data_IF_295926819129
#
_entry.id   IF_295926819129
#
_cell.length_a   1.000
_cell.length_b   1.000
_cell.length_c   1.000
_cell.angle_alpha   90.00
_cell.angle_beta   90.00
_cell.angle_gamma   90.00
#
_symmetry.space_group_name_H-M   'P 1'
#
loop_
_entity.id
_entity.type
_entity.pdbx_description
1 polymer ?
#
# COMPACT_ATOMS: atom_id res chain seq x y z
N UNK A 1 -13.68 3.74 -7.61
CA UNK A 1 -13.08 3.74 -8.46
C UNK A 1 -11.48 3.67 -7.01
N UNK A 2 -11.17 2.60 -6.82
CA UNK A 2 -9.67 2.88 -5.61
C UNK A 2 -8.36 2.87 -6.45
N UNK A 3 -7.78 3.93 -6.12
CA UNK A 3 -6.18 3.94 -6.47
C UNK A 3 -5.73 3.28 -5.03
N UNK A 4 -4.15 2.08 -5.72
CA UNK A 4 -3.77 1.41 -4.80
C UNK A 4 -2.05 1.50 -5.07
N UNK A 5 -1.13 1.97 -3.89
CA UNK A 5 -0.21 1.58 -3.88
C UNK A 5 0.94 0.43 -3.59
N UNK A 6 1.34 -0.23 -3.95
CA UNK A 6 1.74 -2.05 -3.15
C UNK A 6 3.44 -2.29 -3.34
N UNK A 7 4.52 -2.61 -2.50
CA UNK A 7 5.94 -3.27 -3.02
C UNK A 7 5.19 -5.02 -2.49
N UNK A 8 4.44 -5.30 -1.48
CA UNK A 8 4.33 -6.34 -0.47
C UNK A 8 3.02 -7.50 -1.33
N UNK A 9 2.38 -6.58 -1.79
CA UNK A 9 0.80 -6.75 -1.80
C UNK A 9 0.00 -6.93 -1.13
N UNK A 10 -0.23 -6.50 0.47
CA UNK A 10 -0.60 -6.26 1.82
C UNK A 10 -1.54 -4.88 1.20
N UNK A 11 -1.81 -3.93 0.97
CA UNK A 11 -2.19 -3.04 0.15
C UNK A 11 -3.09 -3.10 -0.89
N UNK A 12 -2.36 -3.93 -1.64
CA UNK A 12 -3.22 -4.28 -3.25
C UNK A 12 -4.39 -5.25 -2.42
N UNK A 13 -3.85 -6.46 -1.64
CA UNK A 13 -5.12 -7.35 -1.00
C UNK A 13 -6.03 -6.10 -0.17
N UNK A 14 -5.84 -5.11 0.94
CA UNK A 14 -6.91 -4.57 1.06
C UNK A 14 -7.65 -3.79 0.25
N UNK A 15 -6.76 -3.23 -0.68
CA UNK A 15 -7.86 -2.75 -1.85
C UNK A 15 -8.77 -3.21 -2.82
N UNK A 16 -8.28 -4.78 -3.14
CA UNK A 16 -9.17 -5.99 -4.02
C UNK A 16 -10.26 -5.91 -3.04
N UNK A 17 -10.28 -6.40 -1.06
CA UNK A 17 -11.48 -6.84 -0.73
C UNK A 17 -12.31 -5.57 -0.57
N UNK A 18 -11.66 -4.25 -0.08
CA UNK A 18 -12.78 -3.35 -0.03
C UNK A 18 -13.51 -2.83 -1.74
N UNK A 19 -12.83 -3.38 -2.74
CA UNK A 19 -13.72 -3.18 -3.79
C UNK A 19 -14.81 -4.38 -3.82
N UNK A 20 -14.25 -5.56 -3.68
CA UNK A 20 -15.32 -7.14 -3.69
C UNK A 20 -16.32 -6.57 -2.65
N UNK A 21 -15.85 -6.59 -1.23
CA UNK A 21 -17.24 -5.71 -0.45
C UNK A 21 -18.33 -4.17 -0.50
N UNK A 22 -17.33 -3.84 -1.78
CA UNK A 22 -18.43 -2.74 -2.09
C UNK A 22 -19.64 -2.79 -3.29
N UNK A 23 -19.50 -4.40 -3.60
CA UNK A 23 -20.39 -4.88 -4.43
C UNK A 23 -21.55 -5.79 -3.86
N UNK A 24 -21.29 -5.75 -2.59
CA UNK A 24 -22.56 -6.57 -2.12
C UNK A 24 -23.30 -5.46 -1.41
N UNK A 25 -23.06 -4.28 -1.13
CA UNK A 25 -23.95 -3.25 -0.93
C UNK A 25 -25.09 -2.71 -1.45
N UNK A 26 -23.87 -2.49 -2.68
CA UNK A 26 -25.43 -1.53 -3.93
C UNK A 26 -26.70 -3.02 -4.41
N UNK A 27 -26.68 -4.25 -3.82
CA UNK A 27 -27.51 -4.96 -3.98
C UNK A 27 -28.27 -5.12 -2.47
N UNK A 28 -29.25 -4.19 -3.01
CA UNK A 28 -30.53 -4.21 -1.86
C UNK A 28 -31.99 -5.64 -1.42
N UNK A 29 -31.14 -6.35 -1.79
CA UNK A 29 -32.40 -7.75 -1.93
C UNK A 29 -31.88 -8.55 -1.29
N UNK A 30 -32.53 -8.35 0.30
CA UNK A 30 -32.55 -9.39 1.14
C UNK A 30 -33.01 -11.22 0.98
N UNK A 31 -31.59 -11.93 -0.25
CA UNK A 31 -31.74 -13.20 0.43
C UNK A 31 -30.61 -13.52 -0.10
N UNK A 32 -29.17 -13.96 0.54
CA UNK A 32 -28.33 -14.87 0.45
C UNK A 32 -26.95 -14.15 1.03
N UNK A 33 -27.07 -14.08 2.65
CA UNK A 33 -25.46 -14.31 3.16
C UNK A 33 -24.44 -15.48 3.32
N UNK A 34 -25.38 -16.19 2.71
CA UNK A 34 -24.31 -17.63 2.73
C UNK A 34 -23.70 -17.69 1.28
N UNK A 35 -23.28 -16.95 0.15
CA UNK A 35 -23.08 -17.38 -0.82
C UNK A 35 -21.63 -16.46 -0.87
N UNK A 36 -21.15 -15.80 0.11
CA UNK A 36 -20.04 -14.97 -0.50
C UNK A 36 -18.97 -15.47 -0.39
N UNK A 37 -19.02 -16.78 -0.87
CA UNK A 37 -17.90 -17.70 -0.83
C UNK A 37 -17.18 -18.24 -2.26
N UNK A 38 -18.52 -18.22 -3.10
CA UNK A 38 -18.54 -18.86 -4.18
C UNK A 38 -18.71 -17.81 -5.20
N UNK A 39 -19.04 -16.07 -5.56
CA UNK A 39 -18.30 -15.14 -6.50
C UNK A 39 -17.19 -14.93 -6.68
N UNK A 40 -16.05 -15.49 -6.99
CA UNK A 40 -15.06 -14.98 -8.24
C UNK A 40 -15.55 -14.37 -9.51
N UNK A 41 -15.33 -13.55 -9.74
CA UNK A 41 -15.75 -13.03 -11.12
C UNK A 41 -16.96 -11.66 -10.78
N UNK A 42 -16.77 -10.91 -10.81
CA UNK A 42 -17.35 -9.61 -11.64
C UNK A 42 -17.10 -8.40 -10.74
N UNK A 43 -15.39 -8.18 -10.31
CA UNK A 43 -14.55 -6.85 -10.17
C UNK A 43 -14.12 -6.85 -11.68
N UNK A 44 -15.02 -5.75 -12.39
CA UNK A 44 -14.17 -5.23 -13.65
C UNK A 44 -12.69 -4.84 -12.96
N UNK A 45 -11.79 -5.21 -13.59
CA UNK A 45 -10.07 -4.62 -13.91
C UNK A 45 -10.37 -3.23 -13.19
N UNK A 46 -10.57 -2.52 -14.26
CA UNK A 46 -10.48 -1.26 -14.26
C UNK A 46 -11.16 -0.02 -12.71
N UNK A 47 -11.66 -0.56 -11.65
CA UNK A 47 -12.10 0.08 -10.40
C UNK A 47 -11.16 -0.06 -9.69
N UNK A 48 -9.98 -0.99 -9.85
CA UNK A 48 -8.86 -1.03 -8.88
C UNK A 48 -7.47 -1.04 -9.16
N UNK A 49 -7.40 0.11 -9.69
CA UNK A 49 -5.90 1.01 -10.77
C UNK A 49 -4.93 0.68 -9.62
N UNK A 50 -3.43 0.62 -10.14
CA UNK A 50 -2.19 0.80 -9.42
C UNK A 50 -2.11 2.19 -9.42
N UNK A 51 -1.42 2.61 -8.70
CA UNK A 51 -1.13 3.99 -8.91
C UNK A 51 0.85 4.17 -9.28
N UNK A 52 1.40 3.16 -9.65
CA UNK A 52 2.43 3.00 -9.92
C UNK A 52 2.45 2.84 -11.42
N UNK A 53 1.48 2.11 -11.82
CA UNK A 53 0.82 1.95 -13.36
C UNK A 53 0.18 3.24 -14.31
N UNK A 54 -0.28 4.07 -12.94
CA UNK A 54 -1.55 4.55 -14.03
C UNK A 54 -0.44 6.55 -13.72
N UNK A 55 0.54 6.25 -12.76
CA UNK A 55 1.67 7.15 -12.71
C UNK A 55 2.37 7.33 -14.32
N UNK A 56 2.27 6.17 -14.88
CA UNK A 56 3.12 5.97 -16.36
C UNK A 56 1.90 5.99 -17.43
N UNK A 57 0.41 6.34 -17.07
CA UNK A 57 -0.21 6.47 -18.44
C UNK A 57 -0.82 7.62 -18.99
N UNK A 58 -0.14 8.70 -17.75
CA UNK A 58 -0.83 10.25 -17.92
C UNK A 58 -2.41 10.39 -18.52
N UNK A 59 -2.93 9.31 -17.92
CA UNK A 59 -4.52 9.84 -18.51
C UNK A 59 -5.43 10.40 -17.14
N UNK A 60 -6.44 10.80 -18.19
CA UNK A 60 -7.58 11.60 -17.08
C UNK A 60 -8.48 10.19 -16.81
N UNK A 61 -9.16 10.38 -15.86
CA UNK A 61 -10.09 9.43 -14.83
C UNK A 61 -11.66 9.99 -15.06
N UNK A 62 -12.42 9.16 -15.60
CA UNK A 62 -13.65 9.67 -15.18
C UNK A 62 -14.47 9.40 -13.96
N UNK A 63 -14.95 9.58 -13.02
CA UNK A 63 -16.09 8.91 -12.13
C UNK A 63 -17.72 8.78 -12.74
N UNK A 64 -17.91 7.77 -11.89
CA UNK A 64 -19.51 7.87 -12.53
C UNK A 64 -20.26 8.56 -11.80
N UNK A 65 -21.25 9.31 -11.75
CA UNK A 65 -22.31 10.01 -10.85
C UNK A 65 -22.30 9.56 -9.55
N UNK A 66 -22.01 10.61 -8.02
CA UNK A 66 -22.18 9.47 -6.90
C UNK A 66 -20.78 8.63 -6.69
N UNK A 67 -19.87 7.82 -7.67
CA UNK A 67 -18.74 7.15 -7.44
C UNK A 67 -18.10 7.69 -6.53
N UNK A 68 -17.46 6.87 -5.35
CA UNK A 68 -16.35 7.26 -4.28
C UNK A 68 -14.74 7.16 -4.81
N UNK A 69 -14.00 7.94 -4.72
CA UNK A 69 -12.95 7.77 -4.77
C UNK A 69 -11.85 7.25 -3.90
N UNK A 70 -11.44 6.03 -4.04
CA UNK A 70 -10.65 5.33 -2.61
C UNK A 70 -9.21 5.68 -2.81
N UNK A 71 -8.18 5.82 -2.00
CA UNK A 71 -6.79 5.59 -1.87
C UNK A 71 -6.35 4.38 -0.62
N UNK A 72 -5.32 3.22 -1.15
CA UNK A 72 -4.81 2.76 -0.65
C UNK A 72 -3.59 2.66 -0.59
N UNK A 73 -3.09 2.46 0.39
CA UNK A 73 -1.27 2.55 0.34
C UNK A 73 -0.79 2.08 1.66
N UNK A 74 0.57 1.87 1.41
CA UNK A 74 1.69 1.78 2.59
C UNK A 74 1.57 2.65 3.62
N UNK A 75 2.08 2.91 4.83
CA UNK A 75 3.11 3.22 5.75
C UNK A 75 4.20 3.28 5.13
N UNK A 76 4.92 4.61 4.75
CA UNK A 76 6.37 4.42 4.77
C UNK A 76 7.39 5.21 5.83
N UNK A 77 8.01 4.94 6.82
CA UNK A 77 9.12 5.71 8.20
C UNK A 77 7.62 6.87 8.50
N UNK A 78 6.21 6.08 9.15
CA UNK A 78 5.26 7.01 9.25
C UNK A 78 4.41 7.98 8.70
N UNK A 79 4.41 7.99 7.41
CA UNK A 79 4.24 8.91 6.72
C UNK A 79 3.57 7.98 5.17
N UNK A 80 2.95 8.85 4.37
CA UNK A 80 2.61 7.80 2.37
C UNK A 80 3.64 7.95 2.17
N UNK A 81 4.10 7.20 1.34
CA UNK A 81 5.18 6.91 0.32
C UNK A 81 5.10 7.90 -1.05
N UNK A 82 6.07 9.19 -0.81
CA UNK A 82 6.16 9.76 -2.00
C UNK A 82 5.51 9.88 -3.31
N UNK A 83 5.62 8.49 -3.59
CA UNK A 83 4.96 8.64 -4.92
C UNK A 83 3.62 8.80 -4.69
N UNK A 84 2.94 7.85 -3.65
CA UNK A 84 1.82 8.25 -3.70
C UNK A 84 0.98 9.89 -3.50
N UNK A 85 2.07 10.46 -2.64
CA UNK A 85 2.14 12.00 -2.28
C UNK A 85 1.76 12.90 -4.17
N UNK A 86 3.07 12.34 -4.70
CA UNK A 86 2.94 12.56 -6.40
C UNK A 86 1.86 12.48 -6.81
N UNK A 87 1.46 11.13 -7.41
CA UNK A 87 0.09 10.42 -7.98
C UNK A 87 -0.81 11.77 -7.36
N UNK A 88 -0.91 12.11 -6.18
CA UNK A 88 -2.29 12.50 -5.83
C UNK A 88 -2.37 14.14 -6.45
N UNK A 89 -0.68 14.84 -6.32
CA UNK A 89 -0.93 15.81 -7.04
C UNK A 89 -0.96 15.75 -8.44
N UNK A 90 -0.54 14.72 -9.42
CA UNK A 90 -0.91 14.72 -10.83
C UNK A 90 -1.94 14.05 -11.52
N UNK A 91 -2.94 13.22 -10.54
CA UNK A 91 -3.92 12.72 -10.82
C UNK A 91 -4.81 13.99 -10.98
N UNK A 92 -5.23 13.53 -12.57
CA UNK A 92 -6.85 14.52 -13.46
C UNK A 92 -7.52 13.81 -13.42
N UNK A 93 -8.80 13.99 -13.15
CA UNK A 93 -9.74 14.01 -13.08
C UNK A 93 -10.99 14.79 -13.90
N UNK A 94 -12.04 14.01 -14.50
CA UNK A 94 -12.22 14.97 -15.73
C UNK A 94 -13.78 15.40 -14.41
N UNK A 95 -13.95 15.47 -13.07
CA UNK A 95 -14.51 15.93 -12.77
C UNK A 95 -14.23 16.39 -11.11
N UNK A 96 -14.76 17.22 -10.08
CA UNK A 96 -13.86 16.79 -8.39
C UNK A 96 -14.89 15.68 -7.84
N UNK A 97 -14.23 14.63 -7.16
CA UNK A 97 -15.31 13.89 -6.52
C UNK A 97 -15.76 14.37 -5.15
N UNK A 98 -17.03 13.70 -5.29
CA UNK A 98 -18.28 13.96 -4.33
C UNK A 98 -17.84 13.35 -2.87
N UNK A 99 -17.07 12.39 -2.89
CA UNK A 99 -16.36 11.51 -1.78
C UNK A 99 -14.88 11.11 -1.81
N UNK A 100 -13.99 11.33 -1.11
CA UNK A 100 -12.99 11.10 -1.24
C UNK A 100 -12.22 10.56 -0.06
N UNK A 101 -11.80 9.14 0.02
CA UNK A 101 -11.56 8.74 1.47
C UNK A 101 -10.01 7.72 1.00
N UNK A 102 -9.20 7.87 2.38
CA UNK A 102 -8.40 7.14 2.16
C UNK A 102 -8.27 5.43 3.22
N UNK A 103 -7.08 4.07 2.88
CA UNK A 103 -7.18 3.20 3.78
C UNK A 103 -5.67 3.10 3.74
N UNK A 104 -4.58 3.10 5.07
CA UNK A 104 -3.37 3.24 4.89
C UNK A 104 -3.11 2.03 5.68
N UNK A 105 -1.81 0.89 5.55
CA UNK A 105 -1.98 -0.35 5.74
C UNK A 105 0.05 0.08 6.84
N UNK A 106 -0.15 -0.40 7.72
CA UNK A 106 1.07 -0.19 8.79
C UNK A 106 1.35 -1.79 9.50
N UNK A 107 2.53 -1.80 9.90
CA UNK A 107 2.98 -2.95 10.73
C UNK A 107 3.09 -2.66 11.92
N UNK A 108 2.76 -1.30 12.20
CA UNK A 108 2.44 -1.71 13.78
C UNK A 108 1.69 -0.15 13.83
N UNK A 109 1.95 1.39 13.16
CA UNK A 109 1.04 2.37 13.34
C UNK A 109 1.80 3.20 12.34
N UNK A 110 0.87 4.63 12.29
CA UNK A 110 0.54 5.23 11.29
C UNK A 110 1.05 6.39 11.37
N UNK A 111 2.08 7.15 12.59
CA UNK A 111 2.11 8.69 12.97
C UNK A 111 1.36 9.29 12.38
N UNK A 112 1.65 10.66 11.70
CA UNK A 112 0.88 11.48 11.11
C UNK A 112 0.97 11.54 10.28
N UNK A 113 0.46 10.14 9.36
CA UNK A 113 -0.16 10.07 7.76
C UNK A 113 -1.50 10.49 7.32
N UNK A 114 -2.39 10.29 8.20
CA UNK A 114 -3.52 10.54 7.81
C UNK A 114 -3.53 12.12 7.59
N UNK A 115 -3.32 13.17 8.55
CA UNK A 115 -2.82 14.40 8.09
C UNK A 115 -2.01 14.93 7.38
N UNK A 116 -1.27 14.11 7.07
CA UNK A 116 -0.19 14.50 5.45
C UNK A 116 -0.89 14.40 4.51
N UNK A 117 -2.28 13.34 4.51
CA UNK A 117 -2.13 12.32 3.34
C UNK A 117 -3.16 13.74 3.26
N UNK A 118 -4.40 13.78 3.96
CA UNK A 118 -5.50 14.95 3.74
C UNK A 118 -5.02 16.19 3.56
N UNK A 119 -3.39 16.81 3.84
CA UNK A 119 -3.35 17.99 3.72
C UNK A 119 -3.07 18.16 1.91
N UNK A 120 -2.06 16.27 1.38
CA UNK A 120 -2.10 16.31 0.24
C UNK A 120 -3.26 16.83 -0.80
N UNK A 121 -4.37 15.90 -0.08
CA UNK A 121 -5.54 16.17 -1.26
C UNK A 121 -5.98 17.61 -1.02
N UNK A 122 -6.16 18.18 0.51
CA UNK A 122 -6.32 19.33 0.17
C UNK A 122 -5.89 20.51 -0.52
N UNK A 123 -4.84 20.57 -0.74
CA UNK A 123 -3.77 21.13 -1.58
C UNK A 123 -4.38 21.14 -3.14
N UNK A 124 -5.33 19.87 -3.52
CA UNK A 124 -5.27 19.62 -4.60
C UNK A 124 -6.99 19.94 -4.81
N UNK A 125 -7.32 20.59 -3.80
CA UNK A 125 -8.94 21.05 -3.58
C UNK A 125 -10.14 20.09 -3.61
N UNK A 126 -9.69 18.76 -2.62
CA UNK A 126 -10.24 17.91 -2.68
C UNK A 126 -10.10 17.76 -0.85
N UNK A 127 -11.76 17.23 -0.33
CA UNK A 127 -11.74 17.36 1.16
C UNK A 127 -11.71 16.15 1.32
N UNK A 128 -10.85 15.39 2.14
CA UNK A 128 -10.92 13.76 2.46
C UNK A 128 -12.19 13.45 3.33
N UNK A 129 -13.03 13.01 3.30
CA UNK A 129 -14.52 12.72 4.00
C UNK A 129 -14.26 11.62 4.97
N UNK A 130 -13.26 10.57 4.96
CA UNK A 130 -13.20 9.45 5.71
C UNK A 130 -11.67 9.13 5.34
N UNK A 131 -11.22 8.17 6.35
CA UNK A 131 -9.95 7.69 6.50
C UNK A 131 -9.67 6.51 7.92
N UNK A 132 -9.00 5.68 7.47
CA UNK A 132 -8.84 4.27 8.49
C UNK A 132 -7.35 3.79 7.96
N UNK A 133 -6.79 3.30 9.28
CA UNK A 133 -5.51 2.39 9.30
C UNK A 133 -6.32 0.94 9.74
N UNK A 134 -5.51 0.04 8.65
CA UNK A 134 -5.52 -1.37 9.15
C UNK A 134 -4.12 -1.68 8.98
N UNK A 135 -3.68 -2.71 10.34
CA UNK A 135 -2.43 -3.30 10.98
C UNK A 135 -2.09 -4.85 9.90
N UNK A 136 -0.85 -4.85 9.36
CA UNK A 136 -0.90 -6.22 8.24
C UNK A 136 0.34 -6.49 8.93
N UNK A 137 0.69 -7.87 8.07
CA UNK A 137 1.99 -8.66 8.31
C UNK A 137 3.55 -7.09 7.99
N UNK A 138 3.96 -7.44 8.82
CA UNK A 138 5.56 -6.71 8.70
C UNK A 138 6.26 -7.22 7.86
N UNK A 139 6.99 -6.62 6.73
CA UNK A 139 7.65 -6.44 5.66
C UNK A 139 9.00 -5.83 5.39
N UNK A 140 9.35 -4.97 6.82
CA UNK A 140 10.72 -3.83 6.56
C UNK A 140 11.36 -5.07 7.46
N UNK A 141 12.90 -5.16 6.64
CA UNK A 141 14.15 -6.19 7.21
C UNK A 141 15.26 -5.48 7.66
N UNK A 142 15.07 -3.88 6.49
CA UNK A 142 16.13 -3.37 6.18
C UNK A 142 17.09 -2.60 7.48
N UNK A 143 16.79 -2.88 9.04
CA UNK A 143 16.96 -1.95 10.11
C UNK A 143 17.52 -3.92 11.59
N UNK A 144 18.67 -2.81 12.35
CA UNK A 144 18.59 -3.96 13.60
C UNK A 144 17.32 -4.00 14.01
N UNK A 145 16.73 -5.57 14.44
CA UNK A 145 15.87 -5.95 15.26
C UNK A 145 14.80 -5.82 14.60
N UNK A 146 14.18 -5.64 13.58
CA UNK A 146 13.46 -5.98 12.12
C UNK A 146 13.35 -7.04 11.42
N UNK A 147 12.69 -7.79 11.72
CA UNK A 147 12.35 -8.94 10.70
C UNK A 147 10.77 -9.01 10.21
N UNK A 148 10.27 -10.25 9.36
CA UNK A 148 9.32 -10.66 9.16
C UNK A 148 8.54 -10.90 10.09
N UNK A 149 6.97 -11.13 10.46
CA UNK A 149 6.01 -11.66 11.66
C UNK A 149 6.63 -12.97 11.55
N UNK A 150 6.51 -13.90 12.81
CA UNK A 150 6.41 -15.51 12.83
C UNK A 150 5.08 -15.58 12.49
N UNK A 151 4.74 -17.04 11.94
CA UNK A 151 3.64 -17.33 10.85
C UNK A 151 2.32 -17.28 11.84
N UNK A 152 2.22 -17.22 12.80
CA UNK A 152 1.26 -17.29 13.96
C UNK A 152 0.76 -15.44 13.95
N UNK A 153 1.76 -15.16 14.06
CA UNK A 153 1.72 -13.61 14.17
C UNK A 153 1.06 -12.86 12.74
N UNK A 154 1.94 -13.31 11.92
CA UNK A 154 1.20 -13.07 10.55
C UNK A 154 -0.50 -13.33 9.86
N UNK A 155 -0.63 -14.57 10.37
CA UNK A 155 -1.91 -15.18 10.51
C UNK A 155 -2.87 -14.90 11.21
N UNK A 156 -2.52 -14.17 12.36
CA UNK A 156 -3.55 -12.91 13.35
C UNK A 156 -3.86 -12.07 12.64
N UNK A 157 -2.64 -11.12 12.37
CA UNK A 157 -2.50 -10.11 11.38
C UNK A 157 -3.78 -10.00 10.30
N UNK A 158 -3.68 -11.29 9.74
CA UNK A 158 -4.61 -10.94 8.69
C UNK A 158 -5.76 -11.39 8.71
N UNK A 159 -6.05 -12.17 9.65
CA UNK A 159 -7.57 -12.15 10.53
C UNK A 159 -8.10 -11.05 10.94
N UNK A 160 -7.87 -10.98 11.39
CA UNK A 160 -7.87 -9.60 12.30
C UNK A 160 -8.03 -8.14 10.93
N UNK A 161 -7.39 -8.14 9.94
CA UNK A 161 -7.35 -7.31 9.23
C UNK A 161 -8.84 -7.67 7.86
N UNK A 162 -9.02 -9.01 8.17
CA UNK A 162 -10.56 -9.33 7.49
C UNK A 162 -11.52 -8.84 7.94
N UNK A 163 -11.69 -9.05 9.14
CA UNK A 163 -12.56 -8.28 10.07
C UNK A 163 -12.90 -6.77 10.15
N UNK A 164 -11.97 -5.76 10.19
CA UNK A 164 -11.08 -4.30 10.19
C UNK A 164 -11.64 -4.28 8.94
N UNK A 165 -11.52 -4.98 7.88
CA UNK A 165 -11.91 -4.66 6.32
C UNK A 165 -13.65 -4.53 6.15
N UNK A 166 -14.19 -5.40 6.58
CA UNK A 166 -15.85 -5.56 7.00
C UNK A 166 -16.41 -4.38 7.77
N UNK A 167 -15.82 -3.63 8.71
CA UNK A 167 -15.81 -2.63 9.40
C UNK A 167 -15.76 -1.86 8.31
N UNK A 168 -14.61 -1.75 8.17
CA UNK A 168 -14.54 -0.26 6.50
C UNK A 168 -15.59 -0.33 5.74
N UNK A 169 -15.73 -1.49 4.84
CA UNK A 169 -16.78 -2.05 3.75
C UNK A 169 -18.29 -1.21 3.83
N UNK A 170 -18.14 -1.72 5.81
CA UNK A 170 -20.08 -0.96 6.19
C UNK A 170 -19.97 0.24 6.16
N UNK A 171 -18.81 1.16 6.54
CA UNK A 171 -18.71 2.54 6.81
C UNK A 171 -18.61 3.17 5.49
N UNK A 172 -18.10 3.08 4.73
CA UNK A 172 -18.04 3.23 3.32
C UNK A 172 -19.73 2.87 2.64
N UNK A 173 -20.13 2.11 2.68
CA UNK A 173 -21.31 2.05 1.90
C UNK A 173 -22.47 3.37 2.91
N UNK A 174 -21.95 3.52 4.08
CA UNK A 174 -22.80 4.78 4.57
C UNK A 174 -22.08 5.97 4.41
N UNK A 175 -21.26 6.21 3.66
CA UNK A 175 -20.74 7.25 2.90
C UNK A 175 -20.59 8.13 4.68
N UNK A 176 -20.23 7.55 5.71
CA UNK A 176 -19.26 8.49 6.98
C UNK A 176 -18.57 9.67 6.29
N UNK A 177 -18.73 10.16 7.11
CA UNK A 177 -17.84 11.89 7.61
C UNK A 177 -17.06 12.14 8.36
N UNK A 178 -16.07 12.36 8.68
CA UNK A 178 -15.01 11.99 9.44
C UNK A 178 -14.36 13.11 9.94
N UNK A 179 -14.41 13.97 11.03
CA UNK A 179 -13.79 15.23 12.14
C UNK A 179 -11.94 14.46 12.47
N UNK A 180 -12.48 13.15 13.01
CA UNK A 180 -11.36 12.73 13.02
C UNK A 180 -10.98 11.18 12.82
N UNK A 181 -9.63 10.77 11.99
CA UNK A 181 -9.87 9.55 11.28
C UNK A 181 -9.18 8.81 11.78
N UNK A 182 -10.24 7.87 11.51
CA UNK A 182 -9.73 6.10 12.44
C UNK A 182 -8.99 5.45 11.89
N UNK A 183 -7.48 6.34 12.31
CA UNK A 183 -6.13 5.61 11.96
C UNK A 183 -5.17 5.01 14.04
N UNK A 184 -4.63 4.09 13.78
CA UNK A 184 -3.25 4.03 14.89
C UNK A 184 -2.31 4.38 14.68
N UNK A 185 -2.03 5.66 15.34
CA UNK A 185 -1.17 6.76 15.15
C UNK A 185 0.20 6.40 16.04
N UNK A 186 -0.15 5.49 17.19
CA UNK A 186 1.26 5.13 17.79
C UNK A 186 1.36 5.84 19.10
N UNK A 187 2.50 5.63 19.75
CA UNK A 187 3.17 6.92 20.55
C UNK A 187 4.14 7.82 20.00
N UNK A 188 4.09 8.95 20.17
CA UNK A 188 4.90 10.34 19.80
C UNK A 188 4.65 10.06 17.78
N UNK A 189 3.44 10.67 17.70
CA UNK A 189 2.99 10.71 16.38
C UNK A 189 3.74 11.72 15.45
N UNK A 190 3.53 12.74 15.84
CA UNK A 190 4.18 14.06 15.72
C UNK A 190 5.73 14.20 15.60
N UNK A 191 6.51 13.88 16.60
CA UNK A 191 8.02 13.33 16.34
C UNK A 191 8.22 12.47 14.78
N UNK A 192 7.26 11.19 15.06
CA UNK A 192 7.93 10.27 14.37
C UNK A 192 7.55 11.06 12.83
N UNK A 193 6.72 11.49 12.69
CA UNK A 193 6.44 12.29 11.28
C UNK A 193 7.15 13.08 10.91
N UNK A 194 7.43 13.85 11.54
CA UNK A 194 7.83 15.43 11.68
C UNK A 194 9.39 15.52 11.51
N UNK A 195 9.53 14.48 12.37
CA UNK A 195 11.51 15.04 12.70
C UNK A 195 12.11 13.67 12.40
N UNK A 196 11.79 12.10 12.77
CA UNK A 196 12.45 11.16 12.46
C UNK A 196 12.45 10.44 11.02
N UNK A 197 11.35 11.18 10.50
CA UNK A 197 10.98 10.80 9.12
C UNK A 197 11.76 11.15 7.76
N UNK A 198 12.07 12.49 7.99
CA UNK A 198 13.19 13.59 7.01
C UNK A 198 14.47 12.61 7.27
N UNK A 199 14.99 12.43 8.28
CA UNK A 199 16.17 11.69 8.62
C UNK A 199 16.25 10.72 8.33
N UNK A 200 15.41 9.47 8.16
CA UNK A 200 14.76 8.33 8.09
C UNK A 200 15.13 7.98 5.88
N UNK A 201 14.34 9.65 5.52
CA UNK A 201 14.49 9.26 4.27
C UNK A 201 15.52 9.70 3.37
N UNK A 202 16.90 10.87 4.44
CA UNK A 202 17.87 11.10 3.87
C UNK A 202 18.93 10.21 4.61
N UNK A 203 18.89 9.47 5.29
CA UNK A 203 20.06 8.04 5.04
C UNK A 203 19.72 6.58 5.43
N UNK A 204 18.46 6.25 5.60
CA UNK A 204 17.93 5.28 5.30
C UNK A 204 17.52 4.31 4.39
N UNK A 205 16.51 5.26 3.87
CA UNK A 205 16.18 4.88 2.42
C UNK A 205 16.67 5.55 1.35
N UNK A 206 17.80 4.70 0.65
CA UNK A 206 18.78 4.22 -0.65
C UNK A 206 18.22 3.50 -0.86
N UNK A 207 18.63 3.08 -2.29
CA UNK A 207 18.56 2.23 -2.93
C UNK A 207 20.07 1.74 -3.16
N UNK A 208 20.93 2.39 -2.94
CA UNK A 208 22.44 2.14 -3.07
C UNK A 208 23.22 0.49 -1.96
N UNK A 209 22.72 0.16 -0.96
CA UNK A 209 23.21 -0.75 -0.34
C UNK A 209 22.18 -1.82 -1.15
N UNK A 210 21.46 -1.57 -1.66
CA UNK A 210 20.68 -3.48 -2.56
C UNK A 210 21.74 -3.85 -3.67
N UNK A 211 22.30 -5.07 -3.27
CA UNK A 211 23.31 -5.32 -4.11
C UNK A 211 21.94 -7.53 -3.87
N UNK A 212 23.05 -8.13 -4.88
CA UNK A 212 22.90 -9.73 -4.54
C UNK A 212 24.60 -10.74 -4.63
N UNK A 213 23.69 -11.57 -3.86
CA UNK A 213 24.41 -12.83 -3.24
C UNK A 213 24.94 -13.48 -4.58
N UNK A 214 26.03 -14.22 -4.11
CA UNK A 214 26.45 -14.98 -5.04
C UNK A 214 25.10 -16.22 -5.63
N UNK A 215 24.48 -16.34 -5.31
CA UNK A 215 23.46 -17.58 -5.17
C UNK A 215 22.39 -16.75 -6.64
N UNK A 216 22.39 -15.83 -6.77
CA UNK A 216 21.84 -14.85 -7.96
C UNK A 216 21.75 -15.71 -9.39
N UNK A 217 20.36 -16.53 -9.32
CA UNK A 217 20.32 -17.02 -11.02
C UNK A 217 19.91 -16.32 -12.00
N UNK A 218 19.84 -15.21 -12.09
CA UNK A 218 19.33 -14.04 -12.85
C UNK A 218 18.10 -14.38 -13.50
N UNK A 219 17.11 -14.78 -13.01
CA UNK A 219 15.61 -15.00 -13.15
C UNK A 219 14.31 -13.44 -13.53
N UNK A 220 15.13 -12.03 -12.79
CA UNK A 220 14.49 -11.16 -13.23
C UNK A 220 13.48 -11.05 -12.58
N UNK A 221 12.82 -11.99 -11.64
CA UNK A 221 11.66 -11.43 -10.48
C UNK A 221 11.66 -10.02 -9.87
N UNK A 222 12.73 -9.98 -9.90
CA UNK A 222 12.99 -8.76 -8.73
C UNK A 222 12.57 -7.55 -9.48
N UNK A 223 13.25 -7.67 -10.86
CA UNK A 223 12.95 -6.67 -11.57
C UNK A 223 11.41 -6.32 -11.80
N UNK A 224 10.75 -7.43 -12.55
CA UNK A 224 9.21 -7.66 -12.67
C UNK A 224 8.67 -6.90 -11.01
N UNK A 225 9.07 -7.53 -10.12
CA UNK A 225 8.24 -6.96 -9.09
C UNK A 225 8.19 -5.62 -8.31
N UNK A 226 9.43 -4.59 -9.32
CA UNK A 226 9.54 -3.39 -8.73
C UNK A 226 8.37 -2.38 -9.33
N UNK A 227 7.55 -1.76 -8.05
CA UNK A 227 6.51 -0.74 -8.55
C UNK A 227 7.57 0.12 -9.28
N UNK A 228 7.95 0.68 -9.23
CA UNK A 228 9.00 1.83 -9.56
C UNK A 228 9.83 1.59 -10.61
N UNK A 229 9.47 0.59 -11.14
CA UNK A 229 10.61 -0.19 -12.47
C UNK A 229 12.50 0.44 -12.17
N UNK A 230 12.66 0.64 -10.81
CA UNK A 230 13.89 1.28 -10.75
C UNK A 230 15.07 -0.34 -10.90
N UNK A 231 14.50 -1.28 -11.37
CA UNK A 231 15.48 -1.90 -11.18
C UNK A 231 15.69 -2.70 -13.01
N UNK A 232 17.06 -3.03 -13.47
CA UNK A 232 17.46 -3.47 -14.46
C UNK A 232 18.50 -4.80 -14.52
N UNK A 233 18.23 -5.57 -15.27
CA UNK A 233 19.24 -6.58 -15.54
C UNK A 233 20.23 -5.48 -16.18
N UNK A 234 21.24 -6.37 -15.91
CA UNK A 234 22.71 -6.10 -16.67
C UNK A 234 23.76 -7.48 -16.19
N UNK A 235 24.26 -8.07 -17.59
CA UNK A 235 24.78 -9.11 -17.36
C UNK A 235 23.79 -10.21 -16.67
N UNK A 236 22.74 -10.11 -16.71
CA UNK A 236 21.98 -11.42 -15.92
C UNK A 236 21.53 -10.74 -14.09
N UNK A 237 22.25 -9.94 -13.73
CA UNK A 237 22.09 -9.14 -12.87
C UNK A 237 21.23 -7.91 -12.43
N UNK A 238 20.90 -7.82 -11.11
CA UNK A 238 20.18 -6.98 -11.05
C UNK A 238 20.85 -5.42 -10.57
N UNK A 239 20.77 -4.51 -11.07
CA UNK A 239 21.09 -3.08 -10.61
C UNK A 239 19.76 -1.99 -10.37
N UNK A 240 20.59 -1.27 -9.25
CA UNK A 240 19.63 -0.89 -8.57
C UNK A 240 19.77 1.11 -9.26
N UNK A 241 18.62 1.70 -9.55
CA UNK A 241 18.09 3.09 -9.57
C UNK A 241 17.97 3.91 -8.57
N UNK A 242 17.86 5.19 -9.02
CA UNK A 242 17.53 5.81 -7.49
C UNK A 242 16.19 6.11 -7.15
N UNK A 243 15.22 5.80 -7.94
CA UNK A 243 14.07 6.07 -7.52
C UNK A 243 13.27 4.84 -7.17
N UNK A 244 14.15 4.55 -5.98
CA UNK A 244 13.69 3.42 -4.95
C UNK A 244 12.39 3.81 -4.02
N UNK A 245 11.48 3.21 -4.02
CA UNK A 245 10.69 3.71 -2.57
C UNK A 245 10.91 2.71 -1.74
N UNK A 246 11.97 2.02 -1.17
CA UNK A 246 12.32 1.36 -0.35
C UNK A 246 11.15 0.23 0.01
N UNK A 247 10.38 -0.51 -1.14
CA UNK A 247 9.29 -1.34 -0.45
C UNK A 247 9.55 -2.76 -0.24
N UNK A 248 10.74 -3.09 -0.14
CA UNK A 248 11.15 -4.16 -0.26
C UNK A 248 10.81 -5.48 -0.85
N UNK A 249 9.82 -4.96 -2.16
CA UNK A 249 8.99 -6.22 -3.16
C UNK A 249 10.34 -6.86 -3.44
N UNK A 250 11.32 -6.40 -4.46
CA UNK A 250 12.60 -6.90 -4.84
C UNK A 250 13.14 -8.27 -4.20
N UNK A 251 13.12 -8.04 -2.72
CA UNK A 251 13.69 -8.84 -1.68
C UNK A 251 12.59 -10.02 -1.47
N UNK A 252 11.54 -9.61 -1.07
CA UNK A 252 10.67 -11.05 -0.60
C UNK A 252 10.48 -11.67 -2.16
N UNK A 253 10.44 -10.73 -3.19
CA UNK A 253 9.96 -11.73 -4.50
C UNK A 253 10.90 -12.57 -5.13
N UNK A 254 12.67 -12.52 -4.33
CA UNK A 254 13.99 -13.50 -4.52
C UNK A 254 13.48 -14.90 -4.92
N UNK A 255 13.67 -15.89 -5.76
CA UNK A 255 13.07 -17.45 -4.97
C UNK A 255 14.03 -17.92 -4.46
N UNK A 256 15.33 -17.64 -4.40
CA UNK A 256 16.43 -17.94 -4.36
C UNK A 256 17.44 -17.04 -2.91
N UNK A 257 16.47 -16.02 -2.75
CA UNK A 257 16.79 -14.97 -1.40
C UNK A 257 18.35 -14.52 -1.42
N UNK A 258 18.71 -14.38 -3.15
CA UNK A 258 19.82 -13.94 -3.00
C UNK A 258 19.52 -12.17 -3.54
N UNK A 259 18.81 -11.41 -3.00
CA UNK A 259 18.79 -10.02 -3.40
C UNK A 259 19.00 -9.99 -1.56
N UNK A 260 19.90 -8.42 -1.27
CA UNK A 260 20.24 -8.21 -0.17
C UNK A 260 20.41 -6.66 0.26
N UNK A 261 20.03 -6.19 1.45
CA UNK A 261 20.66 -4.73 1.58
C UNK A 261 21.18 -4.47 2.94
N UNK A 262 22.41 -3.88 2.48
CA UNK A 262 23.81 -3.94 3.36
C UNK A 262 23.44 -5.27 4.07
N UNK A 263 24.69 -5.41 5.31
CA UNK A 263 24.66 -6.23 5.91
C UNK A 263 22.99 -6.55 7.15
N UNK A 264 22.03 -5.78 6.45
CA UNK A 264 20.69 -5.72 7.47
C UNK A 264 20.02 -6.49 7.33
N UNK A 265 19.92 -7.21 6.00
CA UNK A 265 19.01 -8.51 5.76
C UNK A 265 19.94 -9.87 5.76
N UNK A 266 20.94 -9.95 6.43
CA UNK A 266 21.43 -11.28 6.55
C UNK A 266 20.71 -11.96 7.84
N UNK A 267 19.79 -13.64 7.60
CA UNK A 267 19.66 -14.02 8.23
C UNK A 267 17.81 -13.75 8.44
N UNK A 268 17.35 -12.72 7.57
CA UNK A 268 15.85 -12.24 7.75
C UNK A 268 15.06 -13.27 7.15
N UNK A 269 13.98 -13.26 7.43
CA UNK A 269 12.61 -14.15 7.00
C UNK A 269 12.40 -12.86 5.71
N UNK A 270 11.45 -13.62 4.89
CA UNK A 270 10.70 -13.16 3.49
C UNK A 270 9.00 -13.34 3.50
N UNK A 271 8.32 -12.71 3.23
CA UNK A 271 7.03 -12.34 3.26
C UNK A 271 6.70 -12.60 1.68
N UNK A 272 5.68 -13.70 1.60
CA UNK A 272 5.43 -13.71 0.01
C UNK A 272 4.10 -14.25 -0.29
N UNK A 273 3.04 -14.07 0.74
CA UNK A 273 1.53 -14.19 0.86
C UNK A 273 0.72 -13.87 -0.42
N UNK A 274 1.17 -12.61 -0.21
CA UNK A 274 0.24 -11.23 -1.42
C UNK A 274 1.15 -10.96 -2.29
N UNK A 275 2.06 -11.70 -2.75
CA UNK A 275 3.04 -11.25 -4.02
C UNK A 275 2.63 -11.48 -5.22
#
# INVERSE_FOLDING_TARGET
MIFYFSGTGNSAWVARRLAEGGLCADKQDNAKADACMSVGQHSSSEDVVSIAEALRRSKVYSLAPQETLGFVFPVYAWGPPPVVLRFVEQLQLASSPAYVYFVCTCGDDTGRTAQVFSAALQRKGWTCAAGWSVTMPNTYVSLPGFDVDAPEVEEQKVRHAEARLQFIANELARRVRMSTFNCHEGAAPLTKTHVLRPLFHSFLMSSRPFHVTGSCVGCGKCERACPMQNIHLTDGRPVWGSDCTHCLACYHACPVHAVAYGPWTRGKGQYRRFL
#
